data_IF_680322148648
#
_entry.id   IF_680322148648
#
_cell.length_a   1.000
_cell.length_b   1.000
_cell.length_c   1.000
_cell.angle_alpha   90.00
_cell.angle_beta   90.00
_cell.angle_gamma   90.00
#
_symmetry.space_group_name_H-M   'P 1'
#
loop_
_entity.id
_entity.type
_entity.pdbx_description
1 polymer ?
#
# COMPACT_ATOMS: atom_id res chain seq x y z
N UNK A 1 5.14 -16.54 -11.93
CA UNK A 1 6.65 -16.25 -12.77
C UNK A 1 7.06 -14.75 -12.22
N UNK A 2 8.05 -14.38 -11.33
CA UNK A 2 8.16 -13.08 -11.14
C UNK A 2 8.12 -11.93 -12.17
N UNK A 3 7.70 -10.88 -11.30
CA UNK A 3 7.24 -9.61 -12.21
C UNK A 3 8.92 -8.79 -11.96
N UNK A 4 9.02 -8.26 -13.30
CA UNK A 4 10.35 -6.95 -13.25
C UNK A 4 9.85 -6.08 -12.83
N UNK A 5 10.65 -5.28 -12.18
CA UNK A 5 10.03 -3.72 -12.18
C UNK A 5 11.32 -2.99 -12.83
N UNK A 6 11.41 -1.74 -12.94
CA UNK A 6 12.36 -0.54 -13.32
C UNK A 6 14.13 -1.22 -13.36
N UNK A 7 15.16 -1.13 -14.43
CA UNK A 7 16.54 -1.87 -14.02
C UNK A 7 16.26 -3.12 -13.85
N UNK A 8 15.57 -3.74 -13.47
CA UNK A 8 15.46 -5.69 -13.54
C UNK A 8 15.67 -5.68 -11.89
N UNK A 9 15.05 -4.56 -11.45
CA UNK A 9 14.68 -5.06 -9.74
C UNK A 9 13.51 -6.53 -9.58
N UNK A 10 13.76 -7.29 -8.45
CA UNK A 10 12.38 -8.07 -8.58
C UNK A 10 11.46 -7.21 -7.79
N UNK A 11 10.19 -7.59 -8.36
CA UNK A 11 8.32 -6.99 -7.56
C UNK A 11 8.67 -8.27 -6.24
N UNK A 12 8.36 -7.27 -5.60
CA UNK A 12 7.30 -8.42 -4.27
C UNK A 12 5.97 -8.04 -4.38
N UNK A 13 5.21 -9.32 -4.35
CA UNK A 13 3.88 -9.18 -4.37
C UNK A 13 2.82 -9.78 -3.35
N UNK A 14 1.47 -9.15 -2.85
CA UNK A 14 1.47 -9.86 -1.85
C UNK A 14 -0.31 -9.26 -1.35
N UNK A 15 -1.22 -9.79 -0.64
CA UNK A 15 -2.45 -9.27 0.06
C UNK A 15 -1.98 -8.50 1.07
N UNK A 16 -2.90 -7.59 1.09
CA UNK A 16 -2.87 -6.58 2.39
C UNK A 16 -4.09 -6.36 2.51
N UNK A 17 -4.70 -5.44 3.75
CA UNK A 17 -5.61 -4.81 4.14
C UNK A 17 -5.45 -3.22 3.80
N UNK A 18 -6.58 -2.92 3.85
CA UNK A 18 -6.96 -1.22 3.49
C UNK A 18 -7.86 -1.11 3.72
N UNK A 19 -7.90 0.16 4.75
CA UNK A 19 -9.37 0.44 5.88
C UNK A 19 -10.38 0.71 4.74
N UNK A 20 -11.63 0.47 5.37
CA UNK A 20 -12.79 1.30 4.63
C UNK A 20 -12.85 2.77 4.95
N UNK A 21 -13.12 3.61 3.85
CA UNK A 21 -13.28 4.86 4.44
C UNK A 21 -14.72 5.14 4.33
N UNK A 22 -15.74 4.76 3.98
CA UNK A 22 -17.47 4.73 3.42
C UNK A 22 -17.96 5.47 4.49
N UNK A 23 -17.47 5.15 5.67
CA UNK A 23 -18.51 5.36 7.36
C UNK A 23 -17.96 7.25 7.78
N UNK A 24 -16.74 7.31 6.88
CA UNK A 24 -15.87 8.55 7.31
C UNK A 24 -16.85 10.04 7.40
N UNK A 25 -17.80 9.93 6.34
CA UNK A 25 -18.62 11.08 6.20
C UNK A 25 -18.38 12.49 6.35
N UNK A 26 -16.84 12.87 6.16
CA UNK A 26 -16.70 14.04 5.98
C UNK A 26 -15.86 14.65 7.53
N UNK A 27 -16.08 13.42 8.71
CA UNK A 27 -15.56 13.46 9.84
C UNK A 27 -13.99 13.57 10.00
N UNK A 28 -13.16 14.39 11.13
CA UNK A 28 -12.20 13.79 11.62
C UNK A 28 -11.47 13.15 12.08
N UNK A 29 -12.38 12.91 13.17
CA UNK A 29 -12.37 11.79 14.31
C UNK A 29 -13.72 11.58 14.63
N UNK A 30 -13.68 10.26 15.01
CA UNK A 30 -14.52 9.33 15.31
C UNK A 30 -14.73 8.06 16.38
N UNK A 31 -15.60 7.76 16.62
CA UNK A 31 -15.41 6.32 17.54
C UNK A 31 -16.32 5.07 17.00
N UNK A 32 -15.45 4.72 15.99
CA UNK A 32 -15.60 3.47 15.35
C UNK A 32 -14.83 1.93 15.37
N UNK A 33 -15.27 1.00 14.96
CA UNK A 33 -14.44 -0.08 14.48
C UNK A 33 -13.61 -0.03 13.53
N UNK A 34 -12.45 -0.53 13.21
CA UNK A 34 -11.74 -0.40 12.73
C UNK A 34 -12.48 -1.38 11.12
N UNK A 35 -13.08 -1.55 10.11
CA UNK A 35 -13.43 -2.12 9.01
C UNK A 35 -12.35 -1.90 7.98
N UNK A 36 -11.73 -2.83 7.79
CA UNK A 36 -10.63 -3.21 6.30
C UNK A 36 -11.60 -4.21 5.14
N UNK A 37 -10.82 -3.69 3.76
CA UNK A 37 -11.13 -4.73 2.70
C UNK A 37 -9.90 -5.06 2.15
N UNK A 38 -9.80 -6.46 1.33
CA UNK A 38 -8.53 -6.82 0.82
C UNK A 38 -8.11 -6.04 -0.13
N UNK A 39 -6.56 -5.63 -0.09
CA UNK A 39 -5.95 -5.26 -0.95
C UNK A 39 -4.61 -5.99 -2.14
N UNK A 40 -4.41 -6.40 -3.28
CA UNK A 40 -3.16 -6.48 -3.62
C UNK A 40 -2.36 -5.43 -3.59
N UNK A 41 -1.38 -5.71 -2.55
CA UNK A 41 0.68 -4.47 -2.94
C UNK A 41 1.40 -5.11 -3.58
N UNK A 42 2.08 -4.66 -4.26
CA UNK A 42 3.03 -4.52 -4.78
C UNK A 42 4.31 -3.33 -4.50
N UNK A 43 5.57 -4.30 -4.34
CA UNK A 43 6.80 -3.27 -3.20
C UNK A 43 7.70 -3.50 -4.34
N UNK A 44 7.90 -2.66 -4.42
CA UNK A 44 9.53 -2.40 -5.70
C UNK A 44 10.59 -2.21 -4.81
N UNK A 45 12.01 -2.31 -5.25
CA UNK A 45 13.43 -2.02 -4.37
C UNK A 45 13.40 -0.60 -3.94
N UNK A 46 13.68 0.13 -2.67
CA UNK A 46 13.81 1.50 -2.55
C UNK A 46 14.54 2.05 -3.27
N UNK A 47 15.99 1.93 -3.93
CA UNK A 47 16.75 2.43 -4.83
C UNK A 47 15.85 2.77 -6.03
N UNK A 48 15.21 1.99 -6.33
CA UNK A 48 14.28 2.22 -7.67
C UNK A 48 13.07 3.45 -7.52
N UNK A 49 12.75 3.65 -6.30
CA UNK A 49 11.65 4.43 -6.02
C UNK A 49 12.25 5.90 -7.08
N UNK A 50 11.18 6.90 -6.94
CA UNK A 50 11.12 8.24 -8.12
C UNK A 50 11.41 7.61 -9.80
N UNK A 51 11.86 6.84 -10.15
CA UNK A 51 12.16 6.39 -11.38
C UNK A 51 10.85 6.41 -12.36
N UNK A 52 9.55 6.58 -11.85
CA UNK A 52 8.09 6.80 -12.41
C UNK A 52 7.43 7.80 -12.24
N UNK A 53 6.41 8.23 -12.81
CA UNK A 53 5.82 9.73 -12.25
C UNK A 53 5.69 9.75 -11.09
N UNK A 54 5.56 10.42 -10.02
CA UNK A 54 4.97 11.19 -8.84
C UNK A 54 3.88 10.92 -8.32
N UNK A 55 4.52 10.17 -7.17
CA UNK A 55 3.69 9.69 -6.65
C UNK A 55 3.61 9.20 -5.05
N UNK A 56 3.12 8.56 -3.52
CA UNK A 56 3.50 8.56 -2.91
C UNK A 56 3.98 7.41 -2.17
N UNK A 57 4.97 7.40 -1.20
CA UNK A 57 6.07 6.50 -0.88
C UNK A 57 6.12 5.84 0.74
N UNK A 58 5.69 4.81 1.09
CA UNK A 58 6.56 4.13 2.47
C UNK A 58 7.16 2.85 2.50
N UNK A 59 8.57 2.98 3.35
CA UNK A 59 9.29 1.77 3.68
C UNK A 59 8.65 0.96 4.95
N UNK A 60 7.95 1.68 5.48
CA UNK A 60 7.11 1.06 7.07
C UNK A 60 5.92 1.24 6.69
N UNK A 61 5.49 0.20 6.10
CA UNK A 61 4.01 -0.30 6.20
C UNK A 61 3.08 -0.95 7.69
N UNK A 62 2.35 -0.54 8.02
CA UNK A 62 1.44 -1.05 9.53
C UNK A 62 0.98 -2.75 9.22
N UNK A 63 1.53 -3.45 10.28
CA UNK A 63 1.14 -4.79 10.12
C UNK A 63 -0.02 -4.45 10.78
N UNK A 64 -0.92 -5.46 10.45
CA UNK A 64 -2.46 -5.78 10.56
C UNK A 64 -1.84 -6.96 12.15
N UNK A 65 -2.66 -6.79 13.26
CA UNK A 65 -2.32 -7.64 14.26
C UNK A 65 -3.63 -9.01 13.83
#
# INVERSE_FOLDING_TARGET
>A
MPRICLRGGVVISGKAERIDEKDWGGSLYRTAEIQTKPADIKAAPYYAWCNREPGEMRVWINQSR
#
